data_IF_812201716401
#
_entry.id   IF_812201716401
#
_cell.length_a   1.000
_cell.length_b   1.000
_cell.length_c   1.000
_cell.angle_alpha   90.00
_cell.angle_beta   90.00
_cell.angle_gamma   90.00
#
_symmetry.space_group_name_H-M   'P 1'
#
loop_
_entity.id
_entity.type
_entity.pdbx_description
1 polymer ?
#
# COMPACT_ATOMS: atom_id res chain seq x y z
N UNK A 1 -9.85 -6.16 -19.17
CA UNK A 1 -10.59 -7.67 -18.62
C UNK A 1 -11.80 -7.63 -18.99
N UNK A 2 -12.80 -6.35 -18.35
CA UNK A 2 -14.23 -6.40 -18.32
C UNK A 2 -14.83 -6.30 -20.16
N UNK A 3 -14.13 -5.00 -21.17
CA UNK A 3 -14.50 -4.90 -22.27
C UNK A 3 -13.81 -6.23 -23.07
N UNK A 4 -13.56 -6.86 -23.19
CA UNK A 4 -12.85 -8.16 -23.46
C UNK A 4 -13.89 -9.45 -23.39
N UNK A 5 -13.95 -9.83 -22.04
CA UNK A 5 -14.30 -11.15 -21.39
C UNK A 5 -15.84 -10.94 -20.59
N UNK A 6 -16.15 -9.69 -20.80
CA UNK A 6 -17.25 -8.91 -19.24
C UNK A 6 -16.90 -9.32 -17.87
N UNK A 7 -15.48 -10.26 -17.23
CA UNK A 7 -15.23 -10.38 -16.03
C UNK A 7 -14.11 -9.45 -16.17
N UNK A 8 -14.30 -8.85 -14.62
CA UNK A 8 -13.09 -8.03 -14.27
C UNK A 8 -11.94 -8.68 -13.92
N UNK A 9 -11.80 -10.00 -13.86
CA UNK A 9 -10.75 -10.91 -13.59
C UNK A 9 -11.14 -12.49 -14.23
N UNK A 10 -10.49 -12.50 -15.46
CA UNK A 10 -10.58 -13.66 -15.73
C UNK A 10 -9.99 -14.85 -15.49
N UNK A 11 -10.80 -16.40 -15.52
CA UNK A 11 -9.78 -17.57 -14.89
C UNK A 11 -8.38 -17.82 -15.23
N UNK A 12 -8.43 -17.19 -16.98
CA UNK A 12 -6.99 -17.23 -17.64
C UNK A 12 -6.06 -16.32 -16.65
N UNK A 13 -6.21 -15.14 -16.10
CA UNK A 13 -5.44 -14.32 -15.85
C UNK A 13 -4.75 -14.66 -14.31
N UNK A 14 -5.51 -15.45 -13.54
CA UNK A 14 -5.83 -15.84 -12.29
C UNK A 14 -4.54 -16.88 -12.60
N UNK A 15 -4.91 -17.88 -13.68
CA UNK A 15 -3.89 -19.09 -13.85
C UNK A 15 -2.64 -18.51 -13.89
N UNK A 16 -2.54 -17.61 -15.00
CA UNK A 16 -0.81 -16.64 -15.77
C UNK A 16 -0.71 -16.10 -13.65
N UNK A 17 -1.09 -15.46 -12.67
CA UNK A 17 -0.51 -15.03 -11.54
C UNK A 17 0.01 -16.38 -10.83
N UNK A 18 -1.35 -17.27 -10.67
CA UNK A 18 -0.61 -18.48 -10.01
C UNK A 18 0.79 -18.77 -10.44
N UNK A 19 0.82 -19.04 -11.75
CA UNK A 19 2.32 -19.76 -12.50
C UNK A 19 3.44 -18.94 -12.56
N UNK A 20 3.10 -17.63 -12.07
CA UNK A 20 4.30 -17.03 -12.16
C UNK A 20 5.50 -16.59 -10.73
N UNK A 21 6.15 -16.10 -10.41
CA UNK A 21 6.65 -15.74 -9.33
C UNK A 21 6.30 -14.89 -8.73
N UNK A 22 6.14 -13.82 -9.60
CA UNK A 22 5.56 -12.18 -8.93
C UNK A 22 4.92 -11.97 -9.52
N UNK A 23 3.62 -10.75 -9.22
CA UNK A 23 2.78 -10.11 -10.60
C UNK A 23 3.28 -8.81 -9.82
N UNK A 24 3.53 -8.01 -11.12
CA UNK A 24 3.32 -6.25 -11.57
C UNK A 24 2.49 -5.72 -11.86
N UNK A 25 1.32 -5.24 -11.13
CA UNK A 25 0.64 -4.53 -11.75
C UNK A 25 0.24 -3.12 -11.95
N UNK A 26 -0.17 -2.76 -12.67
CA UNK A 26 -0.54 -1.09 -13.25
C UNK A 26 -1.55 -0.59 -12.28
N UNK A 27 -2.96 -0.09 -13.10
CA UNK A 27 -4.22 0.36 -12.60
C UNK A 27 -4.84 -0.17 -12.57
N UNK A 28 -6.70 0.09 -12.17
CA UNK A 28 -7.80 -0.63 -12.12
C UNK A 28 -8.70 0.77 -12.07
N UNK A 29 -9.55 0.70 -12.96
CA UNK A 29 -10.82 1.34 -12.72
C UNK A 29 -10.85 2.49 -13.74
N UNK A 30 -11.88 3.23 -13.65
CA UNK A 30 -12.35 4.11 -14.75
C UNK A 30 -14.07 4.76 -15.21
N UNK A 31 -14.28 5.95 -15.45
CA UNK A 31 -15.37 6.45 -15.62
C UNK A 31 -16.16 5.26 -16.18
N UNK A 32 -15.92 4.84 -17.38
CA UNK A 32 -16.57 3.66 -17.97
C UNK A 32 -18.07 2.89 -17.37
N UNK A 33 -17.12 2.63 -16.12
CA UNK A 33 -17.57 0.98 -15.38
C UNK A 33 -17.79 1.93 -13.90
N UNK A 34 -18.20 3.13 -13.26
CA UNK A 34 -18.67 3.87 -11.99
C UNK A 34 -20.44 3.82 -11.96
N UNK A 35 -21.15 2.79 -12.65
CA UNK A 35 -22.32 2.82 -12.28
C UNK A 35 -22.71 2.73 -10.61
N UNK A 36 -23.10 2.89 -10.16
CA UNK A 36 -23.17 2.64 -8.82
C UNK A 36 -24.17 1.27 -8.94
N UNK A 37 -25.20 1.14 -9.95
CA UNK A 37 -25.95 -0.23 -10.08
C UNK A 37 -25.25 -1.16 -11.11
N UNK A 38 -23.94 -0.95 -11.39
CA UNK A 38 -23.05 -2.22 -12.21
C UNK A 38 -22.91 -3.30 -11.40
N UNK A 39 -23.10 -4.70 -12.41
CA UNK A 39 -22.91 -5.68 -11.60
C UNK A 39 -21.53 -6.36 -11.22
N UNK A 40 -20.79 -5.71 -12.28
CA UNK A 40 -19.33 -6.00 -12.40
C UNK A 40 -18.75 -4.51 -12.77
N UNK A 41 -17.58 -4.15 -11.59
CA UNK A 41 -16.67 -3.14 -11.88
C UNK A 41 -15.41 -3.40 -11.60
N UNK A 42 -14.25 -2.84 -11.62
CA UNK A 42 -13.06 -2.85 -12.30
C UNK A 42 -12.28 -3.48 -10.85
N UNK A 43 -12.83 -2.83 -9.88
CA UNK A 43 -11.93 -2.94 -7.89
C UNK A 43 -12.47 -4.41 -8.11
N UNK A 44 -13.41 -4.73 -8.02
CA UNK A 44 -13.99 -6.26 -8.03
C UNK A 44 -12.88 -7.14 -8.26
N UNK A 45 -11.91 -7.16 -9.26
CA UNK A 45 -11.09 -7.65 -9.73
C UNK A 45 -9.69 -7.76 -8.44
N UNK A 46 -9.31 -6.50 -8.57
CA UNK A 46 -8.58 -6.51 -7.44
C UNK A 46 -8.48 -6.90 -6.39
N UNK A 47 -9.63 -6.76 -5.83
CA UNK A 47 -9.99 -7.55 -4.63
C UNK A 47 -10.26 -9.13 -4.78
N UNK A 48 -10.80 -9.43 -5.93
CA UNK A 48 -10.45 -11.08 -6.36
C UNK A 48 -9.29 -11.97 -6.12
N UNK A 49 -8.15 -10.62 -6.79
CA UNK A 49 -6.86 -11.28 -7.01
C UNK A 49 -6.14 -11.41 -5.54
N UNK A 50 -6.44 -10.59 -4.68
CA UNK A 50 -5.67 -10.31 -3.84
C UNK A 50 -5.90 -11.16 -2.79
N UNK A 51 -7.33 -12.26 -2.45
CA UNK A 51 -8.44 -12.90 -2.07
C UNK A 51 -7.57 -13.79 -2.39
N UNK A 52 -7.73 -14.21 -3.60
CA UNK A 52 -7.51 -15.75 -4.46
C UNK A 52 -5.76 -16.11 -4.50
N UNK A 53 -5.01 -15.05 -4.13
CA UNK A 53 -3.20 -15.16 -4.30
C UNK A 53 -3.32 -15.31 -2.49
N UNK A 54 -4.05 -15.00 -1.63
CA UNK A 54 -4.05 -14.81 -0.54
C UNK A 54 -3.57 -13.61 0.58
N UNK A 55 -3.25 -12.49 -0.36
CA UNK A 55 -2.26 -11.43 -0.46
C UNK A 55 -2.67 -10.42 1.01
N UNK A 56 -2.82 -11.10 1.83
CA UNK A 56 -3.10 -10.07 3.23
C UNK A 56 -2.56 -9.21 3.99
N UNK A 57 -1.40 -8.89 3.21
CA UNK A 57 -0.28 -8.11 4.41
C UNK A 57 0.32 -7.03 3.19
N UNK A 58 -0.62 -5.71 3.10
CA UNK A 58 -0.15 -4.69 2.18
C UNK A 58 0.99 -3.51 2.86
N UNK A 59 2.04 -3.57 2.15
CA UNK A 59 3.30 -2.54 2.43
C UNK A 59 3.26 -1.26 1.44
N UNK A 60 2.77 -0.86 2.55
CA UNK A 60 3.22 0.91 1.72
C UNK A 60 4.26 1.90 2.40
N UNK A 61 5.42 1.86 1.90
CA UNK A 61 6.66 2.51 2.50
C UNK A 61 6.25 4.06 2.05
N UNK A 62 6.32 5.01 3.12
CA UNK A 62 6.60 6.83 2.93
C UNK A 62 7.97 6.82 3.15
N UNK A 63 8.45 7.24 2.13
CA UNK A 63 9.61 7.98 2.06
C UNK A 63 9.47 9.80 1.78
N UNK A 64 9.62 10.89 2.34
CA UNK A 64 9.88 12.05 2.13
C UNK A 64 11.29 12.48 1.81
N UNK A 65 11.19 12.39 0.28
CA UNK A 65 12.55 12.73 -0.57
C UNK A 65 12.94 14.38 -0.31
N UNK A 66 14.48 14.48 0.43
CA UNK A 66 14.98 16.44 0.66
C UNK A 66 14.49 16.67 -0.35
N UNK A 67 14.85 16.50 -1.80
CA UNK A 67 14.65 17.36 -3.03
C UNK A 67 12.87 17.59 -3.62
N UNK A 68 11.58 16.98 -3.17
CA UNK A 68 10.44 17.04 -3.11
C UNK A 68 10.28 17.42 -1.92
N UNK A 69 10.57 17.80 -0.94
CA UNK A 69 10.37 18.12 0.76
C UNK A 69 9.07 19.63 0.17
N UNK A 70 9.49 20.13 -0.27
CA UNK A 70 8.24 21.38 -1.18
C UNK A 70 6.91 21.04 -1.68
N UNK A 71 7.16 19.73 -2.18
CA UNK A 71 5.79 19.31 -3.20
C UNK A 71 4.58 18.80 -1.67
N UNK A 72 5.27 18.50 -0.69
CA UNK A 72 3.95 18.55 0.03
C UNK A 72 3.14 19.95 0.76
N UNK A 73 1.68 19.91 0.88
CA UNK A 73 1.26 21.02 1.53
C UNK A 73 1.69 21.03 3.22
N UNK A 74 2.02 20.26 3.42
CA UNK A 74 2.63 20.11 5.35
C UNK A 74 4.11 21.10 5.24
N UNK A 75 4.53 21.63 5.99
CA UNK A 75 5.65 22.33 7.06
C UNK A 75 7.03 21.82 6.68
N UNK A 76 7.78 21.92 5.59
CA UNK A 76 8.54 21.15 5.47
C UNK A 76 9.53 20.83 6.63
N UNK A 77 10.36 21.25 8.27
CA UNK A 77 10.64 21.13 8.85
C UNK A 77 9.71 19.96 9.95
N UNK A 78 8.62 19.86 9.49
CA UNK A 78 7.51 18.47 10.04
C UNK A 78 7.90 17.27 9.02
N UNK A 79 8.43 16.95 7.86
CA UNK A 79 8.60 16.63 6.70
C UNK A 79 9.99 15.74 7.21
N UNK A 80 10.83 16.49 7.87
CA UNK A 80 12.53 16.00 7.89
C UNK A 80 12.33 14.15 8.50
N UNK A 81 13.30 13.80 7.84
CA UNK A 81 13.49 12.47 8.41
C UNK A 81 12.64 11.53 8.08
N UNK A 82 11.17 11.88 7.89
CA UNK A 82 9.60 10.77 7.23
C UNK A 82 10.53 9.56 6.70
N UNK A 83 10.33 8.85 6.99
CA UNK A 83 10.76 7.18 6.36
C UNK A 83 10.29 6.50 7.60
N UNK A 84 9.12 5.42 6.94
CA UNK A 84 7.80 5.00 7.59
C UNK A 84 7.62 4.03 6.32
N UNK A 85 6.97 2.59 6.92
CA UNK A 85 5.91 1.95 6.15
C UNK A 85 4.65 1.58 6.86
N UNK A 86 3.81 1.39 6.00
CA UNK A 86 2.29 1.50 7.33
C UNK A 86 1.94 -0.54 6.21
N UNK A 87 2.21 -0.98 7.12
CA UNK A 87 1.43 -2.99 6.97
C UNK A 87 -0.92 -2.41 7.23
N UNK A 88 -1.15 -2.77 5.99
CA UNK A 88 -2.27 -2.80 5.91
C UNK A 88 -2.78 -4.23 6.12
N UNK A 89 -3.39 -4.78 6.79
CA UNK A 89 -4.41 -5.61 7.05
C UNK A 89 -4.81 -5.78 5.21
N UNK A 90 -5.22 -6.93 4.52
CA UNK A 90 -5.32 -6.49 3.02
C UNK A 90 -7.32 -7.33 2.64
N UNK A 91 -7.34 -8.66 3.06
CA UNK A 91 -8.14 -10.06 2.98
C UNK A 91 -9.20 -10.26 3.97
N UNK A 92 -9.45 -9.06 4.93
CA UNK A 92 -10.22 -9.01 5.96
C UNK A 92 -10.82 -7.55 6.23
N UNK A 93 -11.84 -7.80 7.39
CA UNK A 93 -12.48 -6.79 8.15
C UNK A 93 -13.14 -6.29 6.92
N UNK A 94 -13.66 -4.66 7.20
CA UNK A 94 -15.47 -4.48 6.89
C UNK A 94 -15.44 -4.58 5.48
N UNK A 95 -14.19 -4.84 4.41
CA UNK A 95 -14.36 -4.49 3.54
C UNK A 95 -14.84 -6.16 2.63
N UNK A 96 -14.33 -7.02 3.48
CA UNK A 96 -15.04 -8.51 2.83
C UNK A 96 -15.68 -9.24 3.79
N UNK A 97 -16.15 -8.98 5.44
CA UNK A 97 -16.49 -9.71 6.09
C UNK A 97 -18.24 -9.49 5.96
N UNK A 98 -19.31 -10.33 5.94
CA UNK A 98 -20.53 -10.26 5.92
C UNK A 98 -20.94 -10.36 7.16
N UNK A 99 -22.67 -10.26 7.31
CA UNK A 99 -23.56 -8.93 6.20
C UNK A 99 -22.78 -8.32 5.11
N UNK A 100 -23.34 -7.67 4.58
CA UNK A 100 -22.99 -6.61 3.93
C UNK A 100 -24.28 -6.52 2.78
N UNK A 101 -24.72 -5.62 3.08
CA UNK A 101 -26.17 -5.68 2.10
C UNK A 101 -26.60 -4.44 2.24
N UNK A 102 -27.91 -4.12 0.90
CA UNK A 102 -28.46 -2.96 1.27
C UNK A 102 -30.03 -3.59 0.86
N UNK A 103 -31.32 -3.06 1.94
CA UNK A 103 -32.18 -3.27 1.73
C UNK A 103 -33.57 -2.10 1.40
N UNK A 104 -34.59 -2.34 1.65
CA UNK A 104 -35.85 -1.26 2.08
C UNK A 104 -36.46 -1.93 2.71
N UNK A 105 -37.51 -1.12 3.97
CA UNK A 105 -38.31 -1.65 4.53
C UNK A 105 -39.52 -0.64 4.59
N UNK A 106 -40.56 -1.30 5.65
CA UNK A 106 -41.34 -0.60 5.89
C UNK A 106 -41.04 1.15 6.26
N UNK A 107 -39.92 1.45 7.10
CA UNK A 107 -39.60 2.76 7.28
C UNK A 107 -37.89 3.44 6.79
N UNK A 108 -37.98 2.87 5.51
CA UNK A 108 -37.41 3.28 4.71
C UNK A 108 -35.94 2.42 3.68
N UNK A 109 -34.83 2.93 3.49
CA UNK A 109 -33.85 2.22 3.28
C UNK A 109 -32.50 1.95 4.61
N UNK A 110 -32.28 0.74 4.70
CA UNK A 110 -31.24 0.68 5.32
C UNK A 110 -30.08 -0.28 4.59
N UNK A 111 -28.40 -0.42 5.28
CA UNK A 111 -27.72 -1.03 4.97
C UNK A 111 -26.74 -1.65 5.95
N UNK A 112 -25.92 -2.52 6.09
CA UNK A 112 -24.89 -2.84 7.09
C UNK A 112 -23.58 -3.25 6.21
N UNK A 113 -22.70 -3.53 6.73
CA UNK A 113 -21.29 -3.80 6.79
C UNK A 113 -20.82 -4.39 7.81
N UNK A 114 -20.33 -5.29 8.21
CA UNK A 114 -19.68 -6.26 9.19
C UNK A 114 -18.53 -5.92 9.55
N UNK A 115 -17.65 -5.27 10.59
CA UNK A 115 -15.83 -5.48 10.86
C UNK A 115 -16.43 -6.62 11.59
N UNK A 116 -14.86 -7.59 11.43
CA UNK A 116 -14.81 -9.06 11.96
C UNK A 116 -13.60 -9.30 11.81
N UNK A 117 -12.72 -9.67 12.80
CA UNK A 117 -11.87 -10.65 12.26
C UNK A 117 -10.76 -12.05 13.43
N UNK A 118 -10.80 -12.61 12.94
CA UNK A 118 -10.61 -13.42 13.92
C UNK A 118 -8.77 -13.73 14.26
N UNK A 119 -8.43 -14.58 15.70
CA UNK A 119 -7.26 -14.39 16.04
C UNK A 119 -5.56 -14.20 14.48
N UNK A 120 -6.34 -15.67 14.07
CA UNK A 120 -5.28 -16.09 12.88
C UNK A 120 -5.00 -14.74 12.32
N UNK A 121 -6.23 -14.18 12.05
CA UNK A 121 -5.69 -12.99 10.58
C UNK A 121 -5.06 -11.48 11.34
N UNK A 122 -5.66 -11.29 12.43
CA UNK A 122 -4.68 -10.15 13.11
C UNK A 122 -3.00 -11.12 13.65
N UNK A 123 -2.80 -12.31 13.96
CA UNK A 123 -1.44 -12.71 14.31
C UNK A 123 -0.58 -12.38 13.24
N UNK A 124 -1.31 -12.90 11.92
CA UNK A 124 -0.39 -13.21 11.13
C UNK A 124 -0.23 -11.40 10.30
N UNK A 125 -0.77 -10.56 10.05
CA UNK A 125 -0.40 -9.65 9.48
C UNK A 125 0.30 -8.67 10.90
N UNK A 126 -0.02 -8.85 12.43
CA UNK A 126 1.23 -8.35 13.26
C UNK A 126 2.62 -8.86 13.02
N UNK A 127 2.36 -10.10 12.76
CA UNK A 127 4.23 -10.87 13.02
C UNK A 127 4.71 -10.28 11.71
N UNK A 128 3.94 -9.91 10.73
CA UNK A 128 4.93 -8.93 9.33
C UNK A 128 5.17 -7.57 9.78
N UNK A 129 4.13 -6.98 10.62
CA UNK A 129 4.89 -5.47 11.22
C UNK A 129 6.11 -5.41 11.79
N UNK A 130 6.12 -6.43 13.11
CA UNK A 130 6.84 -6.84 13.74
C UNK A 130 8.61 -7.26 12.94
N UNK A 131 8.29 -8.23 12.35
CA UNK A 131 9.46 -8.44 11.76
C UNK A 131 10.16 -6.99 10.79
N UNK A 132 9.47 -6.39 10.01
CA UNK A 132 9.43 -5.60 9.25
C UNK A 132 10.57 -4.54 10.28
N UNK A 133 9.51 -4.08 11.53
CA UNK A 133 9.74 -3.25 12.51
C UNK A 133 11.79 -3.75 13.19
N UNK A 134 11.56 -4.84 13.06
CA UNK A 134 13.53 -5.51 13.81
C UNK A 134 14.07 -5.30 12.14
N UNK A 135 13.78 -4.85 11.01
CA UNK A 135 15.02 -4.84 10.14
C UNK A 135 14.79 -3.49 10.35
N UNK A 136 14.19 -2.73 10.83
CA UNK A 136 14.47 -1.15 10.62
C UNK A 136 14.76 -0.66 11.90
N UNK A 137 13.98 0.43 12.50
CA UNK A 137 14.29 1.30 13.50
C UNK A 137 14.02 0.48 14.90
N UNK A 138 13.00 -0.79 14.88
CA UNK A 138 12.42 -1.47 16.12
C UNK A 138 11.53 -0.44 16.77
N UNK A 139 10.74 0.01 15.76
CA UNK A 139 9.55 0.54 16.36
C UNK A 139 7.93 -0.05 15.43
N UNK A 140 7.35 -0.97 16.25
CA UNK A 140 5.96 -1.08 15.65
C UNK A 140 4.77 -0.15 16.44
N UNK A 141 4.35 0.49 15.45
CA UNK A 141 2.81 1.10 16.18
C UNK A 141 2.06 0.60 15.55
N UNK A 142 0.87 -0.24 16.63
CA UNK A 142 -0.14 -0.89 16.50
C UNK A 142 -1.26 0.38 16.63
N UNK A 143 -2.32 0.63 14.71
CA UNK A 143 -3.54 1.33 15.54
C UNK A 143 -4.72 0.64 15.50
N UNK A 144 -5.74 1.22 16.49
CA UNK A 144 -7.21 0.90 16.41
C UNK A 144 -7.52 1.43 17.01
N UNK A 145 -8.79 1.51 17.01
CA UNK A 145 -10.28 2.26 18.07
C UNK A 145 -10.62 1.28 19.31
N UNK A 146 -9.87 0.77 20.01
CA UNK A 146 -9.99 -0.07 20.92
C UNK A 146 -10.92 0.81 22.40
N UNK A 147 -11.20 1.65 22.12
CA UNK A 147 -12.16 1.99 23.24
C UNK A 147 -13.22 2.58 22.40
N UNK A 148 -13.50 2.33 21.84
CA UNK A 148 -15.23 1.82 21.13
C UNK A 148 -15.35 0.68 20.49
N UNK A 149 -14.51 -0.08 19.65
CA UNK A 149 -14.60 -1.29 19.05
C UNK A 149 -14.32 -2.90 19.33
N UNK A 150 -15.12 -3.53 19.53
CA UNK A 150 -14.35 -4.83 20.14
C UNK A 150 -13.39 -5.88 19.50
N UNK A 151 -13.54 -5.83 17.59
CA UNK A 151 -12.57 -6.00 17.13
C UNK A 151 -11.26 -5.01 17.29
N UNK A 152 -11.32 -4.23 17.48
CA UNK A 152 -9.91 -3.49 17.62
C UNK A 152 -9.65 -3.78 19.13
N UNK A 153 -10.40 -4.28 20.52
CA UNK A 153 -9.79 -4.79 21.84
C UNK A 153 -9.06 -5.99 21.32
N UNK A 154 -9.68 -6.66 20.58
CA UNK A 154 -9.01 -8.04 20.17
C UNK A 154 -7.76 -7.66 19.78
N UNK A 155 -7.65 -7.05 18.38
CA UNK A 155 -6.59 -6.79 17.56
C UNK A 155 -5.66 -6.14 19.04
N UNK A 156 -5.65 -5.17 20.09
CA UNK A 156 -4.78 -4.90 20.72
C UNK A 156 -4.43 -5.83 21.47
N UNK A 157 -5.65 -6.65 21.92
CA UNK A 157 -4.73 -8.04 22.79
C UNK A 157 -3.91 -9.12 22.49
N UNK A 158 -4.33 -9.73 21.16
CA UNK A 158 -3.78 -10.40 20.08
C UNK A 158 -2.08 -9.08 19.79
N UNK A 159 -2.39 -8.05 19.90
CA UNK A 159 -1.08 -7.54 19.48
C UNK A 159 0.54 -7.58 20.81
N UNK A 160 -0.05 -7.58 22.06
CA UNK A 160 0.50 -7.81 23.62
C UNK A 160 0.79 -8.53 23.33
N UNK A 161 -0.03 -9.92 23.32
CA UNK A 161 0.54 -11.41 23.35
C UNK A 161 1.98 -11.61 22.44
N UNK A 162 1.87 -11.01 20.97
CA UNK A 162 2.37 -11.54 20.03
C UNK A 162 3.49 -10.88 19.95
N UNK A 163 3.83 -9.53 20.91
CA UNK A 163 4.68 -8.66 21.52
C UNK A 163 5.98 -9.87 21.65
N UNK A 164 5.17 -10.55 22.65
CA UNK A 164 6.24 -11.64 23.88
C UNK A 164 7.50 -12.43 22.79
N UNK A 165 7.28 -12.48 21.51
CA UNK A 165 8.02 -13.50 20.62
C UNK A 165 8.85 -12.35 20.16
N UNK A 166 8.31 -10.83 20.25
CA UNK A 166 9.38 -9.63 19.62
C UNK A 166 10.15 -8.84 20.89
N UNK A 167 10.56 -9.12 21.47
CA UNK A 167 11.42 -8.23 22.57
C UNK A 167 12.26 -7.04 22.57
N UNK A 168 12.76 -6.83 20.96
CA UNK A 168 14.19 -6.64 20.61
C UNK A 168 13.45 -5.44 19.60
N UNK A 169 11.64 -5.55 19.93
CA UNK A 169 11.20 -4.49 19.10
C UNK A 169 10.49 -3.50 19.81
N UNK A 170 9.95 -2.36 20.06
CA UNK A 170 9.53 -1.28 20.98
C UNK A 170 7.83 -1.29 20.12
N UNK A 171 6.72 -1.93 21.34
CA UNK A 171 5.59 -1.90 20.45
C UNK A 171 4.50 -0.41 21.21
N UNK A 172 4.79 0.35 20.12
CA UNK A 172 3.27 1.08 20.83
C UNK A 172 1.92 1.15 20.26
N UNK A 173 0.80 1.69 21.19
CA UNK A 173 -0.75 2.02 20.53
C UNK A 173 -0.75 3.15 20.67
N UNK A 174 -2.06 3.51 19.07
CA UNK A 174 -2.52 4.93 18.74
C UNK A 174 -4.17 4.43 18.64
N UNK A 175 -4.81 5.32 18.89
CA UNK A 175 -6.00 5.52 18.71
C UNK A 175 -6.45 5.67 16.86
N UNK A 176 -6.98 5.70 15.93
CA UNK A 176 -7.01 6.10 14.51
C UNK A 176 -6.87 7.77 14.41
N UNK A 177 -7.79 8.01 15.27
CA UNK A 177 -7.94 9.33 14.71
C UNK A 177 -6.48 10.10 16.03
N UNK A 178 -6.15 10.19 16.42
CA UNK A 178 -4.76 10.71 17.37
C UNK A 178 -3.95 10.04 16.10
N UNK A 179 -3.88 9.00 15.21
CA UNK A 179 -2.40 8.59 14.47
C UNK A 179 -2.77 9.58 13.23
N UNK A 180 -4.15 9.44 13.14
CA UNK A 180 -3.96 10.73 12.22
C UNK A 180 -3.55 12.06 12.10
N UNK A 181 -4.27 12.87 13.30
CA UNK A 181 -3.52 13.81 13.95
C UNK A 181 -1.74 13.48 13.89
N UNK A 182 -1.51 12.91 13.99
CA UNK A 182 -0.03 12.64 14.98
C UNK A 182 0.48 12.51 13.22
N UNK A 183 0.51 11.91 12.36
CA UNK A 183 0.75 11.44 11.36
C UNK A 183 1.11 12.85 9.81
N UNK A 184 0.39 13.61 10.54
CA UNK A 184 0.58 15.15 9.94
C UNK A 184 1.63 16.28 11.11
N UNK A 185 1.08 16.12 12.61
CA UNK A 185 1.85 16.83 13.45
C UNK A 185 3.43 16.32 13.46
N UNK A 186 3.77 15.12 13.65
CA UNK A 186 5.03 14.54 13.95
C UNK A 186 5.18 13.24 13.20
N UNK A 187 5.14 12.94 11.68
CA UNK A 187 5.13 12.19 10.57
C UNK A 187 6.52 11.18 11.05
N UNK A 188 7.52 12.02 11.43
CA UNK A 188 8.93 11.56 11.34
C UNK A 188 9.12 10.41 12.87
N UNK A 189 8.42 10.26 13.67
CA UNK A 189 8.35 9.31 15.06
C UNK A 189 8.02 7.54 14.37
N UNK A 190 7.16 8.05 13.41
CA UNK A 190 6.71 6.48 12.70
C UNK A 190 7.34 5.80 12.03
N UNK A 191 7.70 4.39 12.95
CA UNK A 191 8.66 3.35 12.02
C UNK A 191 7.45 2.65 11.35
N UNK A 192 7.54 1.56 11.78
CA UNK A 192 6.30 0.85 10.73
C UNK A 192 5.04 0.74 11.73
N UNK A 193 3.91 1.21 11.06
CA UNK A 193 2.80 1.49 11.48
C UNK A 193 2.05 -0.19 10.80
N UNK A 194 1.03 -0.68 11.74
CA UNK A 194 0.32 -1.57 11.54
C UNK A 194 -1.08 -1.41 11.88
N UNK A 195 -2.32 -1.42 11.02
CA UNK A 195 -3.37 -1.55 11.22
C UNK A 195 -4.24 -2.36 10.27
N UNK A 196 -5.48 -2.60 10.92
CA UNK A 196 -6.99 -3.05 10.10
C UNK A 196 -7.08 -2.82 8.97
N UNK A 197 -7.99 -3.47 7.90
CA UNK A 197 -7.85 -3.19 6.52
C UNK A 197 -8.43 -1.64 6.29
N UNK A 198 -9.49 -1.26 6.90
CA UNK A 198 -10.39 0.59 6.55
C UNK A 198 -9.12 1.49 7.34
N UNK A 199 -8.59 0.74 8.18
CA UNK A 199 -8.03 2.36 9.23
C UNK A 199 -6.53 2.67 8.67
N UNK A 200 -5.74 0.92 7.98
CA UNK A 200 -4.54 1.06 7.06
C UNK A 200 -4.71 1.80 5.67
N UNK A 201 -6.07 1.63 5.03
CA UNK A 201 -6.42 2.34 3.85
C UNK A 201 -6.27 3.66 4.03
N UNK A 202 -7.35 4.23 4.84
CA UNK A 202 -7.54 5.69 5.47
C UNK A 202 -5.62 6.29 5.74
N UNK A 203 -5.09 5.56 6.49
CA UNK A 203 -3.59 6.47 6.83
C UNK A 203 -2.73 6.40 5.98
N UNK A 204 -2.64 4.79 4.72
CA UNK A 204 -1.42 4.89 3.54
C UNK A 204 -2.24 6.27 2.99
N UNK A 205 -3.54 6.51 2.78
CA UNK A 205 -4.07 7.54 1.48
C UNK A 205 -3.40 9.21 2.16
N UNK A 206 -3.71 9.47 3.70
CA UNK A 206 -2.90 10.37 4.42
C UNK A 206 -1.52 10.96 4.32
N UNK A 207 -0.88 9.41 4.57
CA UNK A 207 0.46 9.70 4.64
C UNK A 207 1.23 9.88 2.95
N UNK A 208 0.51 9.35 2.20
CA UNK A 208 0.68 9.59 0.75
C UNK A 208 0.90 11.32 0.55
N UNK A 209 0.26 12.48 1.30
CA UNK A 209 0.28 13.10 1.32
C UNK A 209 1.90 14.25 1.62
N UNK A 210 2.12 13.41 2.70
CA UNK A 210 3.49 13.73 3.61
C UNK A 210 4.53 13.58 2.23
N UNK A 211 4.45 12.82 1.40
CA UNK A 211 5.45 12.12 0.26
C UNK A 211 5.04 13.56 -0.77
N UNK A 212 4.10 14.23 -1.25
CA UNK A 212 4.07 15.43 -1.63
C UNK A 212 2.72 14.87 -2.74
N UNK A 213 3.48 13.06 -3.29
CA UNK A 213 2.47 12.90 -4.44
C UNK A 213 1.95 11.34 -4.20
N UNK A 214 0.92 10.98 -4.39
CA UNK A 214 0.85 9.31 -4.13
C UNK A 214 1.76 8.76 -5.93
N UNK A 215 2.29 9.67 -6.82
CA UNK A 215 2.82 9.51 -7.83
C UNK A 215 4.00 8.76 -7.72
N UNK A 216 4.94 9.09 -6.32
CA UNK A 216 5.77 8.64 -5.96
C UNK A 216 5.71 7.08 -5.34
N UNK A 217 4.44 6.83 -4.99
CA UNK A 217 4.72 5.50 -3.54
C UNK A 217 4.24 4.11 -4.19
N UNK A 218 5.04 3.38 -3.91
CA UNK A 218 5.22 1.92 -4.35
C UNK A 218 4.50 1.53 -3.06
N UNK A 219 3.87 -0.40 -3.98
CA UNK A 219 3.33 -1.15 -2.69
C UNK A 219 3.44 -2.79 -2.85
N UNK A 220 3.41 -3.15 -1.71
CA UNK A 220 3.97 -4.32 -1.77
C UNK A 220 2.67 -5.50 -1.68
N UNK A 221 1.92 -6.53 -1.89
CA UNK A 221 0.62 -7.04 -1.18
C UNK A 221 1.20 -8.78 -1.09
N UNK A 222 1.47 -8.80 0.04
CA UNK A 222 2.18 -10.49 0.12
C UNK A 222 1.22 -11.57 0.53
N UNK A 223 1.41 -12.85 0.40
CA UNK A 223 1.03 -13.91 1.56
C UNK A 223 1.51 -14.39 2.47
N UNK A 224 2.59 -13.20 2.85
CA UNK A 224 3.12 -14.11 3.95
C UNK A 224 5.15 -12.89 3.74
N UNK A 225 5.54 -12.36 5.21
CA UNK A 225 6.87 -12.03 4.59
C UNK A 225 7.78 -13.23 3.84
N UNK A 226 8.64 -12.96 2.49
CA UNK A 226 9.52 -13.67 2.16
C UNK A 226 10.47 -14.45 3.19
N UNK A 227 10.75 -15.84 2.94
CA UNK A 227 11.80 -16.40 3.91
C UNK A 227 12.89 -16.50 3.18
N UNK A 228 14.26 -16.01 2.79
CA UNK A 228 15.20 -16.45 2.31
C UNK A 228 15.54 -17.88 2.83
N UNK A 229 15.55 -18.32 3.95
CA UNK A 229 16.30 -19.75 4.31
C UNK A 229 14.71 -20.72 3.60
N UNK A 230 13.87 -20.61 3.57
CA UNK A 230 12.76 -21.23 2.94
C UNK A 230 12.88 -21.65 1.44
N UNK A 231 13.26 -23.47 1.03
CA UNK A 231 13.65 -24.15 0.36
C UNK A 231 12.08 -24.14 -0.37
N UNK A 232 11.05 -24.00 -0.13
CA UNK A 232 9.81 -23.71 -0.88
C UNK A 232 9.70 -22.39 -1.43
N UNK A 233 8.98 -23.04 -2.90
CA UNK A 233 8.33 -22.05 -3.90
C UNK A 233 8.03 -20.79 -2.92
N UNK A 234 8.35 -19.52 -2.79
CA UNK A 234 7.92 -18.20 -2.33
C UNK A 234 6.24 -18.22 -2.13
N UNK A 235 5.47 -17.77 -1.38
CA UNK A 235 4.48 -17.19 -1.86
C UNK A 235 4.23 -16.03 -2.69
N UNK A 236 3.24 -16.14 -3.87
CA UNK A 236 3.03 -15.01 -4.66
C UNK A 236 2.84 -13.86 -4.24
N UNK A 237 3.16 -12.86 -4.74
CA UNK A 237 3.37 -11.41 -4.39
C UNK A 237 2.94 -10.80 -5.44
N UNK A 238 2.00 -9.65 -5.53
CA UNK A 238 1.64 -8.68 -6.40
C UNK A 238 2.18 -7.39 -5.81
N UNK A 239 2.81 -6.51 -7.16
CA UNK A 239 3.49 -5.15 -6.95
C UNK A 239 2.45 -4.26 -7.55
N UNK A 240 2.75 -2.76 -6.92
CA UNK A 240 1.48 -2.10 -7.88
C UNK A 240 1.95 -0.55 -7.12
N UNK A 241 1.99 0.61 -7.96
CA UNK A 241 1.74 1.79 -7.46
C UNK A 241 0.40 2.11 -6.56
N UNK A 242 0.19 2.82 -5.68
CA UNK A 242 -0.68 3.03 -4.97
C UNK A 242 -1.73 3.91 -5.43
N UNK A 243 -1.19 4.83 -6.50
CA UNK A 243 -2.29 5.42 -7.54
C UNK A 243 -3.30 4.90 -8.15
N UNK A 244 -4.54 5.54 -8.55
CA UNK A 244 -5.02 4.93 -8.91
C UNK A 244 -5.19 5.29 -10.28
N UNK A 245 -5.79 4.96 -11.51
CA UNK A 245 -5.72 4.78 -12.85
C UNK A 245 -5.84 6.51 -13.69
N UNK A 246 -5.60 7.46 -12.98
CA UNK A 246 -6.03 8.66 -12.95
C UNK A 246 -6.52 8.85 -14.27
N UNK A 247 -8.27 8.35 -14.78
CA UNK A 247 -8.70 8.54 -16.16
C UNK A 247 -8.45 9.98 -17.16
N UNK A 248 -8.29 10.63 -16.29
CA UNK A 248 -8.10 12.43 -16.20
C UNK A 248 -6.57 12.66 -17.83
N UNK A 249 -6.15 12.00 -17.11
CA UNK A 249 -4.25 12.26 -18.15
C UNK A 249 -4.61 10.71 -18.72
N UNK A 250 -4.70 9.62 -18.53
CA UNK A 250 -5.11 8.69 -19.33
C UNK A 250 -4.63 8.29 -21.21
N UNK A 251 -3.27 8.34 -21.54
CA UNK A 251 -2.90 8.53 -22.85
C UNK A 251 -2.17 9.66 -23.14
N UNK A 252 -2.61 10.24 -22.12
CA UNK A 252 -1.63 11.93 -22.15
C UNK A 252 -0.06 11.65 -22.41
N UNK A 253 0.27 10.78 -21.70
CA UNK A 253 1.82 10.29 -21.29
C UNK A 253 2.48 11.14 -20.16
N UNK A 254 1.61 11.99 -19.53
CA UNK A 254 2.32 12.70 -18.71
C UNK A 254 1.83 12.01 -16.84
N UNK A 255 1.45 10.49 -17.02
CA UNK A 255 1.63 10.03 -15.69
C UNK A 255 2.77 9.71 -15.35
N UNK A 256 2.95 9.93 -13.86
CA UNK A 256 4.59 9.66 -12.67
C UNK A 256 4.76 8.02 -12.91
N UNK A 257 5.65 7.84 -13.48
CA UNK A 257 5.90 5.97 -13.81
C UNK A 257 6.97 6.01 -12.46
N UNK A 258 7.35 6.98 -11.19
CA UNK A 258 8.27 6.48 -10.40
C UNK A 258 7.41 5.47 -9.42
N UNK A 259 6.16 5.40 -8.85
CA UNK A 259 5.75 4.42 -7.81
C UNK A 259 5.72 3.04 -8.50
N UNK A 260 5.57 2.91 -9.72
CA UNK A 260 5.43 1.64 -10.25
C UNK A 260 6.74 1.39 -10.21
N UNK A 261 7.91 1.75 -10.61
CA UNK A 261 9.41 1.78 -11.05
C UNK A 261 10.26 1.42 -9.59
N UNK A 262 9.41 1.66 -8.51
CA UNK A 262 9.88 1.65 -6.89
C UNK A 262 9.16 0.27 -6.81
N UNK A 263 7.85 -0.25 -7.17
CA UNK A 263 7.26 -1.15 -7.13
C UNK A 263 8.11 -2.14 -8.02
N UNK A 264 8.62 -2.04 -8.92
CA UNK A 264 9.70 -3.17 -9.64
C UNK A 264 10.56 -3.51 -8.54
N UNK A 265 11.44 -2.36 -8.12
CA UNK A 265 12.12 -2.66 -6.92
C UNK A 265 11.71 -3.28 -5.84
N UNK A 266 10.58 -2.96 -5.29
CA UNK A 266 9.93 -4.06 -4.07
C UNK A 266 9.96 -5.50 -4.81
N UNK A 267 9.46 -5.68 -5.93
CA UNK A 267 9.31 -6.95 -6.64
C UNK A 267 10.69 -7.77 -6.56
N UNK A 268 12.32 -7.11 -7.33
CA UNK A 268 13.35 -7.44 -7.31
C UNK A 268 13.55 -7.92 -6.26
N UNK A 269 13.11 -7.16 -4.76
CA UNK A 269 13.81 -6.96 -3.38
C UNK A 269 13.06 -8.48 -3.20
N UNK A 270 11.92 -8.43 -2.73
CA UNK A 270 10.85 -8.99 -1.71
C UNK A 270 10.19 -10.54 -2.67
N UNK A 271 10.40 -10.48 -3.91
CA UNK A 271 10.05 -11.53 -4.79
C UNK A 271 11.24 -12.69 -5.39
N UNK A 272 11.89 -11.70 -5.60
CA UNK A 272 13.05 -12.19 -6.44
C UNK A 272 15.00 -12.24 -5.67
N UNK A 273 14.63 -11.93 -4.22
CA UNK A 273 16.09 -11.75 -3.55
C UNK A 273 17.38 -11.27 -4.53
N UNK A 274 16.94 -10.18 -5.16
CA UNK A 274 17.53 -9.35 -6.04
C UNK A 274 17.62 -7.94 -5.19
N UNK A 275 18.51 -7.66 -3.84
CA UNK A 275 18.87 -6.78 -3.61
C UNK A 275 19.65 -5.72 -4.12
N UNK A 276 20.93 -6.18 -4.54
CA UNK A 276 21.56 -5.24 -5.34
C UNK A 276 21.03 -4.39 -6.21
N UNK A 277 20.08 -5.35 -7.15
CA UNK A 277 19.64 -4.43 -8.11
C UNK A 277 18.23 -3.63 -7.79
N UNK A 278 17.81 -3.97 -6.90
CA UNK A 278 16.60 -3.31 -5.93
C UNK A 278 17.50 -2.11 -5.65
N UNK A 279 18.22 -2.06 -5.20
CA UNK A 279 19.02 -0.51 -4.52
C UNK A 279 19.48 -0.24 -5.63
N UNK A 280 19.88 -0.56 -6.43
CA UNK A 280 20.46 0.43 -8.27
C UNK A 280 19.04 0.92 -8.22
N UNK A 281 18.10 0.04 -8.64
CA UNK A 281 16.69 1.27 -8.92
C UNK A 281 16.45 2.20 -7.99
N UNK A 282 16.22 1.98 -6.61
CA UNK A 282 16.18 3.22 -5.84
C UNK A 282 16.72 4.03 -5.82
N UNK A 283 18.44 3.91 -5.92
CA UNK A 283 19.43 4.90 -6.13
C UNK A 283 19.18 5.61 -7.39
N UNK A 284 19.15 5.34 -8.34
CA UNK A 284 18.63 5.95 -10.06
C UNK A 284 17.53 6.84 -9.61
N UNK A 285 16.13 6.42 -8.96
CA UNK A 285 15.06 7.80 -8.69
C UNK A 285 15.89 8.55 -7.82
N UNK A 286 16.38 8.18 -6.83
CA UNK A 286 17.21 9.73 -6.06
C UNK A 286 17.85 10.16 -6.80
N UNK A 287 18.64 9.72 -7.32
CA UNK A 287 19.51 10.38 -7.91
C UNK A 287 18.88 11.74 -9.13
N UNK A 288 17.82 10.92 -10.04
CA UNK A 288 16.77 11.61 -11.06
C UNK A 288 16.18 12.64 -10.44
N UNK A 289 15.60 12.43 -9.43
CA UNK A 289 14.85 13.65 -8.76
C UNK A 289 16.22 14.81 -7.87
N UNK A 290 17.55 14.44 -7.65
CA UNK A 290 18.51 15.39 -7.30
C UNK A 290 19.00 16.41 -8.09
N UNK A 291 18.87 15.79 -9.72
CA UNK A 291 18.92 16.12 -10.77
C UNK A 291 17.70 17.79 -11.19
N UNK A 292 16.52 17.62 -10.33
CA UNK A 292 15.55 18.26 -10.68
C UNK A 292 14.65 18.14 -11.93
N UNK A 293 14.47 16.53 -11.99
CA UNK A 293 13.73 15.74 -13.01
C UNK A 293 12.43 15.66 -12.52
N UNK A 294 10.89 16.28 -13.15
CA UNK A 294 9.74 16.44 -12.37
C UNK A 294 8.81 15.39 -13.38
N UNK A 295 7.88 14.95 -13.18
CA UNK A 295 6.63 15.03 -13.53
C UNK A 295 5.51 16.22 -12.96
N UNK A 296 4.39 15.85 -13.92
CA UNK A 296 3.52 17.37 -13.66
C UNK A 296 3.19 17.33 -11.85
N UNK A 297 2.89 16.01 -11.84
CA UNK A 297 2.41 16.29 -10.09
C UNK A 297 3.67 16.24 -8.89
N UNK A 298 4.51 16.39 -9.54
CA UNK A 298 5.84 16.47 -8.10
C UNK A 298 6.87 18.08 -8.64
N UNK A 299 5.76 18.60 -9.98
CA UNK A 299 6.86 19.90 -10.56
C UNK A 299 6.92 20.84 -9.49
N UNK A 300 6.08 20.99 -8.51
CA UNK A 300 5.78 22.06 -7.04
C UNK A 300 6.63 23.09 -7.84
N UNK A 301 7.32 24.10 -6.91
CA UNK A 301 7.74 25.59 -7.51
C UNK A 301 9.04 25.65 -8.24
N UNK A 302 9.28 24.39 -8.95
CA UNK A 302 10.44 24.36 -9.74
C UNK A 302 11.21 22.78 -10.30
N UNK A 303 11.87 22.50 -11.41
CA UNK A 303 12.45 21.65 -11.99
C UNK A 303 12.78 21.21 -13.02
N UNK A 304 12.92 20.27 -13.81
CA UNK A 304 13.02 20.36 -15.56
C UNK A 304 11.59 19.20 -15.19
N UNK A 305 10.86 19.68 -15.68
CA UNK A 305 8.87 18.89 -15.94
C UNK A 305 9.34 17.86 -17.31
N UNK A 306 9.24 16.80 -16.99
CA UNK A 306 9.04 15.92 -17.95
C UNK A 306 8.23 15.01 -18.46
N UNK A 307 7.64 14.18 -18.96
CA UNK A 307 6.92 13.78 -19.13
C UNK A 307 7.27 11.47 -19.03
N UNK A 308 6.35 10.68 -19.03
CA UNK A 308 6.43 8.98 -18.50
C UNK A 308 7.40 8.64 -18.76
N UNK A 309 7.42 8.97 -20.41
CA UNK A 309 8.54 8.23 -21.16
C UNK A 309 10.11 8.69 -21.15
N UNK A 310 10.05 10.06 -21.26
CA UNK A 310 11.39 10.50 -20.57
C UNK A 310 11.69 10.28 -19.04
N UNK A 311 11.15 9.96 -17.94
CA UNK A 311 11.67 10.12 -16.54
C UNK A 311 11.99 8.63 -16.54
N UNK A 312 11.22 7.85 -17.40
CA UNK A 312 11.58 6.31 -17.02
C UNK A 312 12.38 6.31 -18.16
N UNK A 313 12.95 6.81 -19.05
CA UNK A 313 14.20 6.08 -19.59
C UNK A 313 15.57 7.22 -18.80
N UNK A 314 15.21 8.48 -18.33
CA UNK A 314 16.27 9.07 -17.46
C UNK A 314 16.64 8.41 -16.09
N UNK A 315 15.66 7.37 -15.75
CA UNK A 315 15.78 6.42 -14.56
C UNK A 315 16.94 5.25 -15.24
N UNK A 316 16.39 4.88 -15.82
CA UNK A 316 16.88 3.29 -16.76
C UNK A 316 18.39 3.16 -17.00
N UNK A 317 18.71 4.91 -17.87
CA UNK A 317 19.81 5.03 -18.08
C UNK A 317 20.60 5.28 -16.78
N UNK A 318 20.25 5.39 -15.74
CA UNK A 318 21.45 5.54 -14.44
C UNK A 318 20.98 3.91 -13.64
N UNK A 319 20.59 2.88 -13.85
CA UNK A 319 20.64 1.46 -13.52
C UNK A 319 22.02 0.64 -13.88
#
# INVERSE_FOLDING_TARGET
AIDATGSALPDETIEMCLNSDAVLFGAVGGPKWDDPQAKVRPEDGILAIRKQLGLFANLRPVKVYPTLINASPVKPELLEGVDMIVVRELTGGLYFAQPKKRWNTSRGRRGVDTLKYTEKEIVRILRVGFELARGRRKLLTSVDKANVLESSRLWREIAVEVSADYPDVELEHILVDAAAMQLISNPSHYDVIVAENMFGDILTDEASVLAGSMGMLPSASLAGLPDPSSRKKQPISLYEPIHGSAPDIAGQGIANPIGTILSAASMLRLSLGLEEEATAVEEAVEGVLAEGYRTADIAGDGGELTDTVRMGSVIAGRV
#
